data_IF_949539955840
#
_entry.id   IF_949539955840
#
_cell.length_a   1.000
_cell.length_b   1.000
_cell.length_c   1.000
_cell.angle_alpha   90.00
_cell.angle_beta   90.00
_cell.angle_gamma   90.00
#
_symmetry.space_group_name_H-M   'P 1'
#
loop_
_entity.id
_entity.type
_entity.pdbx_description
1 polymer ?
#
# COMPACT_ATOMS: atom_id res chain seq x y z
N UNK A 1 8.14 15.81 -35.34
CA UNK A 1 7.57 16.02 -33.57
C UNK A 1 8.57 14.89 -32.88
N UNK A 2 9.85 14.60 -32.97
CA UNK A 2 10.65 14.41 -31.94
C UNK A 2 9.81 14.13 -30.18
N UNK A 3 9.70 13.10 -29.93
CA UNK A 3 9.42 12.88 -28.14
C UNK A 3 10.52 13.62 -27.62
N UNK A 4 9.87 14.50 -26.45
CA UNK A 4 11.15 15.26 -25.48
C UNK A 4 11.00 14.11 -24.49
N UNK A 5 12.36 13.26 -24.74
CA UNK A 5 13.29 12.16 -23.50
C UNK A 5 13.45 13.86 -22.40
N UNK A 6 12.49 13.54 -21.34
CA UNK A 6 13.27 14.08 -19.99
C UNK A 6 14.17 13.64 -19.12
N UNK A 7 15.27 14.04 -19.22
CA UNK A 7 16.28 13.52 -18.74
C UNK A 7 16.53 14.17 -17.35
N UNK A 8 16.14 13.53 -16.18
CA UNK A 8 16.27 13.73 -15.49
C UNK A 8 17.12 13.63 -14.56
N UNK A 9 17.95 14.99 -14.06
CA UNK A 9 19.93 15.13 -13.54
C UNK A 9 20.03 14.59 -12.26
N UNK A 10 20.79 13.27 -12.61
CA UNK A 10 20.98 13.10 -10.74
C UNK A 10 21.73 13.68 -10.21
N UNK A 11 19.78 14.04 -8.91
CA UNK A 11 20.69 14.64 -7.83
C UNK A 11 19.21 15.58 -7.09
N UNK A 12 18.00 15.08 -8.72
CA UNK A 12 17.06 15.98 -7.87
C UNK A 12 15.87 15.56 -7.38
N UNK A 13 15.36 15.57 -6.18
CA UNK A 13 14.51 14.80 -5.67
C UNK A 13 12.81 14.96 -6.05
N UNK A 14 12.43 13.89 -7.30
CA UNK A 14 11.35 14.25 -7.63
C UNK A 14 10.58 14.52 -7.25
N UNK A 15 9.20 15.40 -7.52
CA UNK A 15 7.46 15.61 -7.31
C UNK A 15 7.61 14.74 -5.88
N UNK A 16 7.96 13.31 -6.37
CA UNK A 16 6.84 12.01 -5.43
C UNK A 16 7.93 12.39 -4.06
N UNK A 17 9.11 12.65 -3.70
CA UNK A 17 10.38 12.96 -2.63
C UNK A 17 9.52 14.44 -1.94
N UNK A 18 9.74 15.24 -2.77
CA UNK A 18 9.05 16.13 -2.10
C UNK A 18 7.65 16.02 -1.60
N UNK A 19 6.82 15.45 -1.69
CA UNK A 19 5.38 15.51 -1.57
C UNK A 19 5.72 14.37 0.10
N UNK A 20 6.64 13.40 -0.01
CA UNK A 20 6.96 12.50 1.05
C UNK A 20 7.91 12.47 2.29
N UNK A 21 8.45 13.77 1.61
CA UNK A 21 9.03 13.98 2.77
C UNK A 21 8.06 15.16 3.85
N UNK A 22 6.98 14.98 3.66
CA UNK A 22 5.99 15.93 4.61
C UNK A 22 4.96 14.55 5.56
N UNK A 23 5.90 13.65 5.85
CA UNK A 23 5.08 12.74 6.90
C UNK A 23 5.94 12.35 8.46
N UNK A 24 5.82 13.10 9.30
CA UNK A 24 6.44 12.92 10.60
C UNK A 24 5.32 11.77 11.19
N UNK A 25 5.25 10.85 10.66
CA UNK A 25 4.77 9.60 11.36
C UNK A 25 5.33 9.70 12.43
N UNK A 26 4.40 10.16 13.67
CA UNK A 26 5.41 9.50 15.05
C UNK A 26 5.91 8.08 15.10
N UNK A 27 7.39 8.55 15.76
CA UNK A 27 8.06 7.20 15.26
C UNK A 27 7.65 6.01 16.00
N UNK A 28 6.34 6.06 16.48
CA UNK A 28 5.44 5.22 17.90
C UNK A 28 4.32 4.47 16.82
N UNK A 29 4.17 4.66 15.38
CA UNK A 29 3.50 4.27 14.72
C UNK A 29 3.62 2.71 13.69
N UNK A 30 2.86 1.60 13.73
CA UNK A 30 3.32 0.53 13.27
C UNK A 30 2.67 0.96 12.15
N UNK A 31 4.00 0.88 10.64
CA UNK A 31 3.40 1.19 9.32
C UNK A 31 3.35 -0.22 8.59
N UNK A 32 1.65 -0.49 8.40
CA UNK A 32 1.47 -1.42 6.82
C UNK A 32 1.27 -1.18 6.07
N UNK A 33 1.99 -2.10 4.93
CA UNK A 33 1.49 -1.90 3.51
C UNK A 33 1.22 -2.86 3.20
N UNK A 34 0.09 -2.34 2.11
CA UNK A 34 -0.96 -3.51 1.84
C UNK A 34 -0.53 -3.50 0.52
N UNK A 35 -0.08 -4.74 -0.87
CA UNK A 35 -0.17 -4.24 -2.40
C UNK A 35 -1.88 -4.65 -2.88
N UNK A 36 -2.08 -3.66 -3.55
CA UNK A 36 -3.61 -4.14 -3.93
C UNK A 36 -4.28 -5.47 -4.65
N UNK A 37 -2.78 -5.80 -5.13
CA UNK A 37 -3.35 -6.87 -5.65
C UNK A 37 -3.73 -8.43 -4.65
N UNK A 38 -3.29 -8.38 -3.76
CA UNK A 38 -2.99 -9.02 -3.18
C UNK A 38 -4.12 -9.27 -2.16
N UNK A 39 -4.80 -7.61 -1.60
CA UNK A 39 -6.13 -7.98 -0.68
C UNK A 39 -6.98 -7.57 -1.31
N UNK A 40 -7.07 -7.48 -2.51
CA UNK A 40 -8.72 -7.06 -3.42
C UNK A 40 -9.19 -7.82 -4.12
N UNK A 41 -8.43 -9.05 -4.95
CA UNK A 41 -9.22 -10.14 -5.12
C UNK A 41 -10.23 -10.67 -4.87
N UNK A 42 -11.45 -11.34 -4.81
CA UNK A 42 -12.44 -11.92 -4.31
C UNK A 42 -11.76 -13.35 -4.33
N UNK A 43 -11.85 -14.20 -3.24
CA UNK A 43 -11.93 -15.50 -3.28
C UNK A 43 -12.19 -16.07 -4.15
N UNK A 44 -11.59 -16.41 -5.04
CA UNK A 44 -11.80 -17.50 -6.51
C UNK A 44 -11.82 -18.88 -6.14
N UNK A 45 -12.78 -18.83 -6.07
CA UNK A 45 -12.52 -21.07 -5.43
C UNK A 45 -11.86 -21.84 -6.27
N UNK A 46 -10.51 -22.36 -5.92
CA UNK A 46 -10.37 -22.40 -4.69
C UNK A 46 -9.00 -21.42 -4.83
N UNK A 47 -9.26 -19.91 -4.17
CA UNK A 47 -8.42 -19.07 -3.11
C UNK A 47 -6.61 -19.69 -3.04
N UNK A 48 -5.81 -19.28 -3.40
CA UNK A 48 -4.43 -19.61 -2.37
C UNK A 48 -4.27 -19.48 -1.44
N UNK A 49 -4.07 -20.41 -0.06
CA UNK A 49 -3.90 -20.03 1.00
C UNK A 49 -3.32 -18.68 1.79
N UNK A 50 -2.49 -18.15 0.99
CA UNK A 50 -1.90 -17.05 0.91
C UNK A 50 -3.03 -15.51 0.80
N UNK A 51 -3.85 -15.91 0.24
CA UNK A 51 -5.03 -14.82 -0.24
C UNK A 51 -6.11 -15.03 1.32
N UNK A 52 -6.35 -16.28 1.35
CA UNK A 52 -7.53 -16.05 2.80
C UNK A 52 -6.66 -15.75 3.94
N UNK A 53 -5.55 -15.89 3.97
CA UNK A 53 -4.96 -15.67 4.88
C UNK A 53 -4.58 -13.64 5.02
N UNK A 54 -4.08 -13.08 4.01
CA UNK A 54 -4.13 -11.81 3.92
C UNK A 54 -5.67 -10.65 4.09
N UNK A 55 -6.32 -11.80 3.70
CA UNK A 55 -8.23 -11.09 4.13
C UNK A 55 -8.00 -10.74 5.31
N UNK A 56 -8.03 -12.22 6.28
CA UNK A 56 -7.94 -12.47 7.45
C UNK A 56 -7.39 -11.37 8.74
N UNK A 57 -6.08 -11.49 8.23
CA UNK A 57 -5.10 -10.10 8.49
C UNK A 57 -5.36 -9.08 8.49
N UNK A 58 -6.21 -8.59 7.54
CA UNK A 58 -6.38 -7.11 6.95
C UNK A 58 -7.73 -6.56 7.73
N UNK A 59 -8.56 -8.06 8.08
CA UNK A 59 -10.03 -7.64 9.26
C UNK A 59 -9.51 -7.69 10.50
N UNK A 60 -8.62 -8.55 10.83
CA UNK A 60 -8.12 -8.39 12.37
C UNK A 60 -7.19 -6.84 12.61
N UNK A 61 -6.61 -6.25 11.68
CA UNK A 61 -6.24 -4.63 11.37
C UNK A 61 -6.96 -3.56 11.66
N UNK A 62 -8.18 -4.07 10.80
CA UNK A 62 -9.55 -3.27 10.55
C UNK A 62 -10.45 -3.01 12.11
N UNK A 63 -10.19 -4.53 12.96
CA UNK A 63 -10.57 -4.82 14.38
C UNK A 63 -9.81 -3.95 15.25
N UNK A 64 -8.17 -4.16 15.01
CA UNK A 64 -7.43 -3.26 16.07
C UNK A 64 -7.64 -1.67 15.99
N UNK A 65 -7.72 -1.58 14.64
CA UNK A 65 -7.67 0.24 14.05
C UNK A 65 -9.32 0.85 14.82
N UNK A 66 -10.14 -0.19 14.85
CA UNK A 66 -11.59 0.13 15.70
C UNK A 66 -11.34 0.57 17.40
N UNK A 67 -10.51 0.34 17.89
CA UNK A 67 -10.65 -0.18 19.27
C UNK A 67 -9.48 1.28 19.73
N UNK A 68 -8.92 1.74 18.82
CA UNK A 68 -7.61 3.12 19.28
C UNK A 68 -8.36 4.03 18.52
N UNK A 69 -9.71 3.99 17.82
CA UNK A 69 -10.00 5.14 16.82
C UNK A 69 -9.07 5.72 15.50
N UNK A 70 -9.50 6.22 14.87
CA UNK A 70 -8.76 7.16 13.48
C UNK A 70 -7.28 7.80 13.62
N UNK A 71 -7.60 8.80 14.74
CA UNK A 71 -6.59 9.68 14.92
C UNK A 71 -5.94 8.97 15.76
N UNK A 72 -5.93 8.28 16.93
CA UNK A 72 -5.15 7.78 17.94
C UNK A 72 -4.35 6.26 17.44
N UNK A 73 -4.82 5.60 16.22
CA UNK A 73 -4.64 4.67 15.99
C UNK A 73 -3.01 4.30 16.34
N UNK A 74 -2.49 2.70 16.84
CA UNK A 74 -0.63 3.00 16.30
C UNK A 74 -0.36 2.21 15.35
N UNK A 75 -1.32 2.20 14.40
CA UNK A 75 -1.42 1.52 13.38
C UNK A 75 -1.66 2.52 11.84
N UNK A 76 -0.91 2.89 11.08
CA UNK A 76 -0.70 3.52 9.99
C UNK A 76 -0.65 2.45 8.51
N UNK A 77 -1.92 2.31 7.93
CA UNK A 77 -2.31 1.27 7.35
C UNK A 77 -1.72 2.16 5.60
N UNK A 78 -0.86 1.19 4.89
CA UNK A 78 -0.90 2.43 3.54
C UNK A 78 -0.95 1.44 2.48
N UNK A 79 -2.08 1.40 1.43
CA UNK A 79 -2.15 0.91 -0.11
C UNK A 79 -1.08 1.34 -0.90
N UNK A 80 -0.36 0.36 -1.79
CA UNK A 80 0.11 0.67 -2.86
C UNK A 80 -0.45 -0.31 -3.81
N UNK A 81 -0.35 -0.26 -5.00
CA UNK A 81 -0.99 -0.53 -6.48
C UNK A 81 -0.05 -0.76 -7.62
N UNK A 82 0.71 -1.51 -7.71
CA UNK A 82 1.94 -1.12 -8.54
C UNK A 82 0.93 -1.15 -10.00
N UNK A 83 -0.12 -2.43 -10.44
CA UNK A 83 -0.82 -2.72 -11.33
C UNK A 83 -1.89 -1.43 -11.75
N UNK A 84 -2.91 -1.61 -12.92
CA UNK A 84 -3.75 -0.38 -12.62
C UNK A 84 -4.06 0.95 -12.64
N UNK A 85 -4.57 1.60 -13.21
CA UNK A 85 -4.93 2.85 -12.90
C UNK A 85 -5.77 3.54 -11.67
N UNK A 86 -6.15 4.81 -11.31
CA UNK A 86 -6.67 5.31 -10.49
C UNK A 86 -8.14 4.45 -10.12
N UNK A 87 -8.60 3.76 -10.88
CA UNK A 87 -10.08 2.96 -11.08
C UNK A 87 -9.65 1.67 -10.16
N UNK A 88 -8.45 1.12 -10.50
CA UNK A 88 -7.78 -0.09 -9.90
C UNK A 88 -7.96 0.51 -8.38
N UNK A 89 -7.30 1.26 -8.27
CA UNK A 89 -6.94 2.23 -6.62
C UNK A 89 -8.07 2.05 -5.91
N UNK A 90 -9.24 2.53 -6.29
CA UNK A 90 -10.15 3.08 -6.26
C UNK A 90 -11.14 1.66 -5.41
N UNK A 91 -11.42 0.70 -6.62
CA UNK A 91 -11.85 -0.53 -5.70
C UNK A 91 -11.11 -1.10 -5.12
N UNK A 92 -9.98 -0.80 -4.82
CA UNK A 92 -8.87 -1.56 -3.52
C UNK A 92 -9.72 -0.69 -2.77
N UNK A 93 -9.21 0.36 -2.03
CA UNK A 93 -9.71 1.18 -1.20
C UNK A 93 -11.39 0.78 -1.16
N UNK A 94 -12.31 0.30 -1.89
CA UNK A 94 -13.72 0.34 -1.57
C UNK A 94 -13.58 -1.44 -0.91
N UNK A 95 -12.56 -2.01 -1.65
CA UNK A 95 -12.62 -3.38 -0.93
C UNK A 95 -12.68 -3.27 0.88
N UNK A 96 -11.66 -2.47 0.84
CA UNK A 96 -10.35 -2.82 2.28
C UNK A 96 -11.65 -2.01 3.31
N UNK A 97 -12.16 -1.03 2.77
CA UNK A 97 -13.55 -0.36 3.53
C UNK A 97 -14.74 -0.99 3.88
N UNK A 98 -14.96 -2.25 3.22
CA UNK A 98 -16.20 -2.78 3.29
C UNK A 98 -15.76 -4.18 4.09
N UNK A 99 -14.37 -4.24 4.21
CA UNK A 99 -13.93 -5.06 4.92
C UNK A 99 -13.47 -4.79 6.22
N UNK A 100 -14.04 -3.15 6.80
CA UNK A 100 -13.22 -2.53 8.01
C UNK A 100 -12.10 -1.81 8.20
N UNK A 101 -11.34 -1.89 7.30
CA UNK A 101 -9.89 -1.33 7.37
C UNK A 101 -9.64 0.27 6.71
N UNK A 102 -10.03 1.02 7.76
CA UNK A 102 -9.15 2.47 6.94
C UNK A 102 -7.58 2.75 6.55
N UNK A 103 -7.85 2.99 5.18
CA UNK A 103 -6.11 3.52 4.60
C UNK A 103 -5.99 4.79 4.58
N UNK A 104 -4.68 5.04 5.40
CA UNK A 104 -4.18 6.56 5.55
C UNK A 104 -3.60 7.33 4.63
N UNK A 105 -3.52 5.97 4.02
CA UNK A 105 -2.73 6.69 2.25
C UNK A 105 -2.52 5.52 1.19
N UNK A 106 -2.42 5.84 -0.03
CA UNK A 106 -2.73 5.33 -1.02
C UNK A 106 -1.88 5.48 -1.96
N UNK A 107 -1.18 4.91 -2.84
CA UNK A 107 -0.20 4.96 -3.68
C UNK A 107 -0.78 4.28 -4.75
N UNK A 108 -1.08 4.76 -5.69
CA UNK A 108 -0.96 4.23 -6.74
C UNK A 108 -0.29 4.06 -8.31
N UNK A 109 0.56 3.56 -8.56
CA UNK A 109 1.60 3.14 -9.16
C UNK A 109 1.28 3.31 -10.72
N UNK A 110 0.63 3.04 -11.30
CA UNK A 110 0.20 2.72 -12.81
C UNK A 110 1.42 1.88 -13.86
N UNK A 111 1.93 1.23 -13.18
CA UNK A 111 2.78 -0.30 -13.67
C UNK A 111 4.32 0.34 -13.17
N UNK A 112 4.79 1.62 -12.35
CA UNK A 112 5.89 1.98 -11.73
C UNK A 112 5.99 0.95 -10.85
N UNK A 113 7.25 0.38 -10.43
CA UNK A 113 8.06 -0.42 -9.38
C UNK A 113 7.63 0.04 -8.22
N UNK A 114 7.59 -0.77 -7.18
CA UNK A 114 6.97 -0.35 -6.16
C UNK A 114 8.18 -0.39 -4.75
N UNK A 115 9.44 -1.02 -5.83
CA UNK A 115 10.75 -0.67 -4.91
C UNK A 115 10.92 0.48 -4.24
N UNK A 116 10.84 2.16 -5.15
CA UNK A 116 11.34 3.12 -4.47
C UNK A 116 10.49 3.98 -3.52
N UNK A 117 9.19 3.31 -3.47
CA UNK A 117 8.05 3.74 -2.53
C UNK A 117 7.95 2.93 -1.31
N UNK A 118 8.76 2.02 -1.58
CA UNK A 118 8.83 0.52 -0.07
C UNK A 118 10.32 1.05 0.87
N UNK A 119 10.88 1.41 -0.13
CA UNK A 119 12.30 1.69 0.37
C UNK A 119 12.24 3.20 1.44
N UNK A 120 11.31 4.44 1.24
CA UNK A 120 10.96 5.30 1.52
C UNK A 120 10.05 5.28 2.69
N UNK A 121 9.10 4.67 2.42
CA UNK A 121 8.03 4.07 3.20
C UNK A 121 8.62 3.20 4.83
N UNK A 122 9.59 2.32 4.40
CA UNK A 122 9.84 1.31 5.14
C UNK A 122 8.89 0.79 6.29
N UNK A 123 8.15 0.15 5.31
CA UNK A 123 6.91 -0.71 6.41
C UNK A 123 7.16 -1.37 7.05
N UNK A 124 6.56 -1.79 8.47
CA UNK A 124 6.87 -2.48 9.36
C UNK A 124 6.52 -4.04 9.24
N UNK A 125 5.38 -4.12 8.09
CA UNK A 125 4.64 -5.45 8.26
C UNK A 125 4.23 -4.92 6.31
N UNK A 126 4.91 -5.83 5.71
CA UNK A 126 4.49 -5.81 3.99
C UNK A 126 3.30 -7.57 4.19
N UNK A 127 2.41 -7.00 3.06
CA UNK A 127 1.50 -7.71 3.10
C UNK A 127 1.19 -8.02 0.91
N UNK A 128 1.93 -8.76 0.81
CA UNK A 128 2.36 -8.91 -0.87
C UNK A 128 1.61 -10.32 -2.01
N UNK A 129 1.31 -10.17 -2.60
CA UNK A 129 0.10 -10.99 -3.48
C UNK A 129 0.70 -12.85 -3.48
N UNK A 130 2.10 -12.99 -3.11
CA UNK A 130 2.62 -14.11 -2.72
C UNK A 130 2.40 -14.16 -0.99
N UNK A 131 1.80 -13.56 -0.39
CA UNK A 131 1.98 -13.67 1.10
C UNK A 131 2.71 -12.52 2.00
N UNK A 132 2.91 -12.78 3.33
CA UNK A 132 4.35 -11.94 3.61
C UNK A 132 5.51 -12.65 3.22
N UNK A 133 5.81 -12.40 1.98
CA UNK A 133 7.11 -12.58 1.52
C UNK A 133 7.60 -10.79 1.28
N UNK A 134 9.31 -10.91 2.16
CA UNK A 134 10.20 -10.02 1.75
C UNK A 134 10.66 -10.33 0.05
N UNK A 135 10.95 -9.74 -0.50
CA UNK A 135 11.93 -9.33 -1.58
C UNK A 135 11.53 -10.20 -2.71
N UNK A 136 10.96 -9.63 -3.88
CA UNK A 136 11.69 -8.90 -4.84
C UNK A 136 10.66 -8.56 -5.79
N UNK A 137 10.35 -6.91 -6.44
CA UNK A 137 10.82 -6.43 -7.68
C UNK A 137 11.57 -5.12 -7.62
#
# INVERSE_FOLDING_TARGET
MSPRVFETPLGSPGVLSALLDRQPSSTEQLRVMLCGDAVVRPAADPAPPSHTAAQSFSARLGEMRRRFGAADSPLSVVLVTASGGAESCGAALRTLRSRGLAVDEAYCLAGAPRSPIRSLLRPHFLLADDGVAGLED
#
